data_IF_797381307704
#
_entry.id   IF_797381307704
#
_cell.length_a   1.000
_cell.length_b   1.000
_cell.length_c   1.000
_cell.angle_alpha   90.00
_cell.angle_beta   90.00
_cell.angle_gamma   90.00
#
_symmetry.space_group_name_H-M   'P 1'
#
loop_
_entity.id
_entity.type
_entity.pdbx_description
1 polymer ?
#
# COMPACT_ATOMS: atom_id res chain seq x y z
N UNK A 1 -2.08 27.78 17.87
CA UNK A 1 -3.66 28.04 18.47
C UNK A 1 -4.94 27.74 17.71
N UNK A 2 -5.05 28.54 16.20
CA UNK A 2 -5.91 28.24 15.76
C UNK A 2 -6.69 26.92 15.11
N UNK A 3 -5.52 25.72 15.07
CA UNK A 3 -5.99 24.58 14.17
C UNK A 3 -6.68 24.53 15.15
N UNK A 4 -5.94 24.08 16.70
CA UNK A 4 -6.60 23.56 17.80
C UNK A 4 -8.21 23.81 18.24
N UNK A 5 -8.42 25.19 18.13
CA UNK A 5 -9.56 25.80 18.25
C UNK A 5 -10.42 25.42 17.75
N UNK A 6 -10.50 25.61 15.90
CA UNK A 6 -11.24 24.47 15.37
C UNK A 6 -11.13 23.42 15.43
N UNK A 7 -10.48 22.92 15.47
CA UNK A 7 -10.71 21.08 15.70
C UNK A 7 -11.58 20.74 16.97
N UNK A 8 -11.51 21.53 18.05
CA UNK A 8 -12.54 21.58 18.65
C UNK A 8 -14.03 22.04 18.74
N UNK A 9 -14.31 22.90 17.96
CA UNK A 9 -15.22 23.39 17.43
C UNK A 9 -16.63 22.48 16.57
N UNK A 10 -15.53 21.58 15.70
CA UNK A 10 -16.09 20.77 14.28
C UNK A 10 -17.01 19.19 14.18
N UNK A 11 -16.14 19.02 16.27
CA UNK A 11 -16.85 17.66 16.76
C UNK A 11 -15.94 16.43 15.61
N UNK A 12 -14.92 16.77 15.38
CA UNK A 12 -13.93 15.72 14.54
C UNK A 12 -13.47 14.41 15.07
N UNK A 13 -13.73 13.05 14.32
CA UNK A 13 -13.25 12.26 15.05
C UNK A 13 -12.33 11.89 15.64
N UNK A 14 -11.79 11.37 16.72
CA UNK A 14 -10.29 11.47 17.46
C UNK A 14 -9.94 10.65 16.64
N UNK A 15 -8.62 11.33 16.28
CA UNK A 15 -7.35 10.56 15.35
C UNK A 15 -6.90 8.88 16.10
N UNK A 16 -6.57 8.14 15.63
CA UNK A 16 -5.56 7.40 16.03
C UNK A 16 -4.40 7.60 15.96
N UNK A 17 -3.54 7.14 17.26
CA UNK A 17 -2.40 7.76 17.11
C UNK A 17 -1.36 6.92 16.08
N UNK A 18 -0.42 7.67 15.76
CA UNK A 18 0.82 7.36 14.76
C UNK A 18 1.06 5.71 14.56
N UNK A 19 1.10 5.21 16.19
CA UNK A 19 1.65 3.92 16.13
C UNK A 19 0.39 3.03 15.87
N UNK A 20 -0.81 3.19 16.33
CA UNK A 20 -1.85 2.47 15.69
C UNK A 20 -2.12 2.71 14.32
N UNK A 21 -1.70 3.62 13.75
CA UNK A 21 -2.26 3.41 12.16
C UNK A 21 -0.85 3.32 11.46
N UNK A 22 0.80 2.87 11.51
CA UNK A 22 1.84 2.34 10.82
C UNK A 22 1.43 0.97 11.32
N UNK A 23 0.60 0.54 12.18
CA UNK A 23 0.33 -1.16 12.84
C UNK A 23 -0.36 -1.70 12.27
N UNK A 24 -1.43 -0.84 11.65
CA UNK A 24 -2.37 -1.75 10.95
C UNK A 24 -2.29 -1.55 9.59
N UNK A 25 -1.75 -0.30 9.07
CA UNK A 25 -1.41 -0.57 7.79
C UNK A 25 -0.48 -1.38 7.21
N UNK A 26 0.96 -1.69 8.05
CA UNK A 26 1.47 -3.25 8.18
C UNK A 26 1.52 -4.32 8.16
N UNK A 27 0.24 -4.52 9.08
CA UNK A 27 -1.19 -5.73 8.77
C UNK A 27 -1.83 -5.90 8.09
N UNK A 28 -2.30 -4.83 7.06
CA UNK A 28 -2.65 -4.90 6.33
C UNK A 28 -2.44 -4.88 4.82
N UNK A 29 -0.99 -5.25 4.76
CA UNK A 29 -0.16 -5.30 3.88
C UNK A 29 0.18 -6.45 4.12
N UNK A 30 0.26 -7.10 4.67
CA UNK A 30 1.31 -8.44 5.15
C UNK A 30 -0.15 -9.21 4.61
N UNK A 31 -1.46 -9.03 5.48
CA UNK A 31 -2.46 -10.01 4.59
C UNK A 31 -2.93 -9.70 3.07
N UNK A 32 -2.95 -8.68 2.62
CA UNK A 32 -3.49 -8.48 1.56
C UNK A 32 -2.17 -9.20 0.24
N UNK A 33 -1.11 -9.11 0.70
CA UNK A 33 0.15 -10.01 -0.03
C UNK A 33 -0.07 -11.51 0.20
N UNK A 34 -0.43 -12.08 1.45
CA UNK A 34 -0.48 -13.60 1.69
C UNK A 34 -1.29 -14.05 0.63
N UNK A 35 -2.64 -13.16 0.68
CA UNK A 35 -3.94 -13.20 -0.15
C UNK A 35 -3.88 -13.46 -1.31
N UNK A 36 -3.36 -12.42 -2.17
CA UNK A 36 -2.47 -12.45 -3.57
C UNK A 36 -1.70 -13.53 -4.17
N UNK A 37 -0.56 -13.66 -2.95
CA UNK A 37 0.04 -14.97 -3.45
C UNK A 37 -0.68 -16.42 -3.36
N UNK A 38 -1.57 -15.91 -2.44
CA UNK A 38 -2.71 -17.90 -2.65
C UNK A 38 -3.25 -17.55 -4.23
N UNK A 39 -3.87 -16.34 -3.92
CA UNK A 39 -4.42 -16.00 -5.38
C UNK A 39 -3.83 -16.67 -6.61
N UNK A 40 -2.41 -15.84 -6.73
CA UNK A 40 -1.61 -16.18 -8.18
C UNK A 40 -1.41 -18.11 -8.27
N UNK A 41 -1.51 -18.50 -7.06
CA UNK A 41 -0.61 -20.00 -7.03
C UNK A 41 -1.95 -20.61 -7.18
N UNK A 42 -3.58 -20.37 -7.42
CA UNK A 42 -4.36 -21.26 -7.44
C UNK A 42 -4.98 -20.78 -8.52
N UNK A 43 -4.96 -19.30 -9.43
CA UNK A 43 -5.54 -19.22 -10.56
C UNK A 43 -5.01 -19.81 -11.43
N UNK A 44 -3.26 -20.07 -11.44
CA UNK A 44 -2.69 -20.43 -12.34
C UNK A 44 -2.39 -19.84 -14.18
N UNK A 45 -2.74 -18.51 -13.86
CA UNK A 45 -2.83 -17.31 -14.71
C UNK A 45 -1.39 -16.73 -14.62
N UNK A 46 -1.48 -16.16 -16.15
CA UNK A 46 0.01 -15.76 -16.39
C UNK A 46 -0.36 -14.25 -15.39
N UNK A 47 1.04 -13.90 -15.16
CA UNK A 47 1.49 -12.85 -14.36
C UNK A 47 2.97 -12.19 -14.80
N UNK A 48 2.87 -10.72 -15.28
CA UNK A 48 4.17 -10.13 -15.68
C UNK A 48 4.82 -9.51 -14.38
N UNK A 49 5.82 -9.43 -14.60
CA UNK A 49 6.83 -8.76 -13.39
C UNK A 49 7.30 -7.35 -14.60
N UNK A 50 7.16 -5.85 -13.60
CA UNK A 50 7.98 -4.99 -14.12
C UNK A 50 8.46 -5.14 -13.16
N UNK A 51 10.07 -4.69 -12.83
CA UNK A 51 11.08 -3.76 -12.00
C UNK A 51 11.48 -2.71 -12.30
N UNK A 52 11.12 -1.66 -11.44
CA UNK A 52 11.54 -0.39 -11.55
C UNK A 52 12.41 0.22 -10.61
N UNK A 53 13.88 0.45 -11.43
CA UNK A 53 14.80 1.08 -10.18
C UNK A 53 15.56 1.60 -10.96
N UNK A 54 15.78 2.82 -9.58
CA UNK A 54 16.28 4.35 -9.50
C UNK A 54 16.59 4.30 -8.38
N UNK A 55 17.93 5.74 -8.65
CA UNK A 55 18.58 6.31 -7.24
C UNK A 55 17.79 7.67 -7.25
N UNK A 56 17.49 7.71 -5.74
CA UNK A 56 17.48 8.97 -5.42
C UNK A 56 18.76 10.02 -5.36
N UNK A 57 18.32 11.01 -5.59
CA UNK A 57 19.49 12.14 -6.04
C UNK A 57 19.86 13.10 -5.12
N UNK A 58 18.87 13.18 -3.74
CA UNK A 58 18.98 14.06 -2.33
C UNK A 58 19.13 12.99 -1.65
N UNK A 59 19.01 12.05 -1.76
CA UNK A 59 19.12 11.10 0.00
C UNK A 59 20.39 10.27 -0.65
N UNK A 60 20.97 9.79 -1.77
CA UNK A 60 21.90 9.01 -2.44
C UNK A 60 21.41 7.22 -2.27
N UNK A 61 19.80 7.50 -2.06
CA UNK A 61 19.44 5.66 -1.93
C UNK A 61 18.79 4.93 -3.29
N UNK A 62 18.97 3.60 -3.25
CA UNK A 62 18.49 3.53 -4.25
C UNK A 62 17.41 2.55 -3.89
N UNK A 63 16.63 2.51 -4.64
CA UNK A 63 14.71 2.12 -4.74
C UNK A 63 14.69 0.92 -5.84
N UNK A 64 14.16 -0.24 -5.59
CA UNK A 64 13.42 -1.02 -6.42
C UNK A 64 11.81 -1.63 -6.31
N UNK A 65 11.11 -0.86 -7.18
CA UNK A 65 9.74 -1.60 -6.99
C UNK A 65 9.78 -2.49 -8.45
N UNK A 66 8.54 -3.70 -7.66
CA UNK A 66 8.32 -5.00 -8.14
C UNK A 66 6.75 -4.71 -8.58
N UNK A 67 6.46 -4.54 -9.73
CA UNK A 67 4.42 -4.41 -10.06
C UNK A 67 4.18 -5.56 -10.45
N UNK A 68 3.39 -6.46 -10.61
CA UNK A 68 2.74 -7.79 -11.04
C UNK A 68 1.81 -7.16 -11.97
N UNK A 69 1.59 -7.66 -13.19
CA UNK A 69 0.48 -7.04 -14.17
C UNK A 69 -0.22 -8.79 -14.40
N UNK A 70 -1.46 -8.58 -14.25
CA UNK A 70 -2.26 -9.55 -14.54
C UNK A 70 -3.62 -9.30 -14.99
N UNK A 71 -4.30 -10.09 -15.62
CA UNK A 71 -6.22 -10.17 -15.88
C UNK A 71 -6.61 -10.77 -14.36
N UNK A 72 -8.19 -9.71 -14.08
CA UNK A 72 -8.69 -10.43 -13.53
C UNK A 72 -9.84 -10.90 -13.66
N UNK A 73 -10.69 -11.63 -12.84
CA UNK A 73 -11.85 -11.89 -13.14
C UNK A 73 -12.90 -11.42 -14.11
N UNK A 74 -13.44 -9.61 -13.69
CA UNK A 74 -13.69 -9.19 -14.53
C UNK A 74 -13.14 -8.26 -15.87
N UNK A 75 -11.54 -9.31 -16.20
CA UNK A 75 -10.93 -8.91 -17.50
C UNK A 75 -10.25 -7.74 -17.03
N UNK A 76 -10.14 -7.16 -16.51
CA UNK A 76 -9.28 -6.07 -16.04
C UNK A 76 -7.49 -6.48 -16.17
N UNK A 77 -6.86 -5.79 -16.56
CA UNK A 77 -5.65 -5.42 -16.30
C UNK A 77 -5.65 -4.86 -15.27
N UNK A 78 -4.70 -5.13 -14.22
CA UNK A 78 -4.00 -4.72 -12.86
C UNK A 78 -2.67 -5.08 -13.05
#
# INVERSE_FOLDING_TARGET
>A
MAWQHFCNRVNLYDPHSRRTATRDIVKMFVERKAAMRQWFISSKQRVSLTTDIWTCDITGSSYMVITAHYLDQEWRLN
#
